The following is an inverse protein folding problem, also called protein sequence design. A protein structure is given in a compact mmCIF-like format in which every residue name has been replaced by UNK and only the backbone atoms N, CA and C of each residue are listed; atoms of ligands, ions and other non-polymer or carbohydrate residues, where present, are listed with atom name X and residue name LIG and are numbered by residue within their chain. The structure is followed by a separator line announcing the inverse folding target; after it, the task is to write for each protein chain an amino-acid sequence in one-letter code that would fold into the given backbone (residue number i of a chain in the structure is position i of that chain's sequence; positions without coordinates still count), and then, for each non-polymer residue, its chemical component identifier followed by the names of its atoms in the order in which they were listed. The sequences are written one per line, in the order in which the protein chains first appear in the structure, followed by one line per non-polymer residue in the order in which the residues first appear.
data_IF_003066031729
#
_entry.id   IF_003066031729
#
_cell.length_a   1.000
_cell.length_b   1.000
_cell.length_c   1.000
_cell.angle_alpha   90.00
_cell.angle_beta   90.00
_cell.angle_gamma   90.00
#
_symmetry.space_group_name_H-M   'P 1'
#
loop_
_entity.id
_entity.type
_entity.pdbx_description
1 polymer ?
#
# COMPACT_ATOMS: atom_id res chain seq x y z
N UNK A 1 -31.59 10.78 12.02
CA UNK A 1 -31.35 9.40 12.34
C UNK A 1 -31.24 9.49 14.01
N UNK A 2 -32.10 8.98 14.27
CA UNK A 2 -32.57 8.79 16.05
C UNK A 2 -31.27 8.19 16.64
N UNK A 3 -30.13 8.12 17.10
CA UNK A 3 -29.77 7.36 18.16
C UNK A 3 -30.05 6.61 19.39
N UNK A 4 -30.05 5.64 19.79
CA UNK A 4 -30.69 5.05 20.89
C UNK A 4 -29.91 6.01 22.08
N UNK A 5 -30.84 6.12 23.52
CA UNK A 5 -30.09 7.01 24.30
C UNK A 5 -28.86 5.96 25.06
N UNK A 6 -28.46 4.95 24.73
CA UNK A 6 -27.66 4.10 25.41
C UNK A 6 -25.85 4.61 24.44
N UNK A 7 -26.78 4.37 22.93
CA UNK A 7 -25.31 4.38 22.02
C UNK A 7 -24.75 6.32 22.17
N UNK A 8 -25.69 7.34 22.45
CA UNK A 8 -25.74 8.56 22.81
C UNK A 8 -24.66 9.07 23.72
N UNK A 9 -25.03 7.85 25.25
CA UNK A 9 -24.29 7.62 25.96
C UNK A 9 -22.74 7.19 26.05
N UNK A 10 -22.69 6.25 25.38
CA UNK A 10 -21.41 5.31 24.74
C UNK A 10 -20.61 6.50 23.87
N UNK A 11 -20.90 6.95 23.22
CA UNK A 11 -20.50 7.96 22.37
C UNK A 11 -19.50 9.83 22.99
N UNK A 12 -20.62 10.19 24.07
CA UNK A 12 -20.51 10.89 24.83
C UNK A 12 -19.28 10.34 26.17
N UNK A 13 -19.24 8.82 26.22
CA UNK A 13 -18.44 8.75 26.99
C UNK A 13 -16.95 8.34 26.02
N UNK A 14 -16.73 8.39 25.51
CA UNK A 14 -15.79 8.00 24.58
C UNK A 14 -15.17 8.85 23.40
N UNK A 15 -15.77 9.95 23.55
CA UNK A 15 -15.95 11.27 22.83
C UNK A 15 -14.47 12.08 23.53
N UNK A 16 -13.34 12.23 22.65
CA UNK A 16 -12.47 13.04 23.52
C UNK A 16 -13.08 14.43 23.73
N UNK A 17 -12.62 14.55 25.18
CA UNK A 17 -13.31 16.21 25.99
C UNK A 17 -13.16 17.12 24.77
N UNK A 18 -13.46 18.10 24.07
CA UNK A 18 -13.40 19.31 23.21
C UNK A 18 -12.26 20.11 23.64
N UNK A 19 -11.08 19.31 24.27
CA UNK A 19 -9.89 19.55 24.40
C UNK A 19 -8.85 19.50 23.17
N UNK A 20 -8.93 20.64 22.33
CA UNK A 20 -7.83 20.73 21.27
C UNK A 20 -7.38 19.42 21.45
N UNK A 21 -6.86 18.14 20.03
CA UNK A 21 -6.32 17.08 20.29
C UNK A 21 -4.46 17.77 20.13
N UNK A 22 -4.10 17.68 21.62
CA UNK A 22 -2.87 18.41 22.00
C UNK A 22 -1.84 18.39 20.15
N UNK A 23 -1.24 19.26 19.92
CA UNK A 23 -0.58 19.34 18.82
C UNK A 23 0.80 18.54 18.94
N UNK A 24 1.11 17.25 18.47
CA UNK A 24 2.37 16.91 19.00
C UNK A 24 3.38 17.84 17.68
N UNK A 25 4.65 17.97 18.55
CA UNK A 25 5.83 18.72 18.00
C UNK A 25 6.10 17.71 16.83
N UNK A 26 6.47 18.06 16.04
CA UNK A 26 6.35 17.67 14.45
C UNK A 26 8.38 16.70 14.59
N UNK A 27 9.18 17.81 15.36
CA UNK A 27 10.68 17.23 15.52
C UNK A 27 10.23 16.24 16.61
N UNK A 28 9.48 15.89 17.38
CA UNK A 28 9.32 14.72 18.62
C UNK A 28 8.95 13.76 17.64
N UNK A 29 8.20 13.97 16.29
CA UNK A 29 7.79 12.35 15.92
C UNK A 29 9.17 12.47 14.43
N UNK A 30 10.19 12.64 13.78
CA UNK A 30 10.87 12.32 13.60
C UNK A 30 11.69 11.76 14.51
N UNK A 31 12.11 12.13 15.66
CA UNK A 31 12.99 10.96 16.51
C UNK A 31 12.61 9.86 17.12
N UNK A 32 11.04 9.69 16.87
CA UNK A 32 10.15 8.35 17.45
C UNK A 32 10.60 7.38 16.24
N UNK A 33 11.53 5.89 16.67
CA UNK A 33 11.59 5.10 15.76
C UNK A 33 10.32 4.51 15.24
N UNK A 34 9.76 4.17 15.86
CA UNK A 34 8.25 3.60 15.48
C UNK A 34 7.36 4.45 14.57
N UNK A 35 7.56 5.65 14.74
CA UNK A 35 6.29 6.24 14.02
C UNK A 35 7.87 6.34 12.68
N UNK A 36 8.73 6.81 12.50
CA UNK A 36 9.63 7.12 11.06
C UNK A 36 9.62 5.93 10.45
N UNK A 37 9.59 4.49 10.89
CA UNK A 37 9.48 2.93 10.33
C UNK A 37 7.79 2.91 9.74
N UNK A 38 7.01 3.54 10.35
CA UNK A 38 5.51 3.63 9.84
C UNK A 38 5.68 4.59 8.49
N UNK A 39 6.27 5.87 8.31
CA UNK A 39 6.72 7.07 7.64
C UNK A 39 7.32 5.99 6.58
N UNK A 40 8.10 5.52 6.48
CA UNK A 40 9.29 5.01 5.50
C UNK A 40 8.25 4.06 4.86
N UNK A 41 7.70 3.14 5.39
CA UNK A 41 6.13 1.87 5.14
C UNK A 41 5.41 2.38 4.16
N UNK A 42 4.82 3.71 4.51
CA UNK A 42 4.14 4.14 3.98
C UNK A 42 4.28 5.13 2.53
N UNK A 43 5.74 5.76 2.56
CA UNK A 43 6.26 6.04 1.38
C UNK A 43 6.83 5.31 0.46
N UNK A 44 7.50 3.98 0.95
CA UNK A 44 8.18 2.53 0.16
C UNK A 44 6.32 2.05 -0.43
N UNK A 45 5.47 1.89 0.04
CA UNK A 45 3.97 1.55 -0.12
C UNK A 45 3.36 2.70 -1.46
N UNK A 46 3.32 3.76 -1.15
CA UNK A 46 2.93 4.60 -1.98
C UNK A 46 3.94 4.80 -3.91
N UNK A 47 5.15 4.36 -3.25
CA UNK A 47 6.02 4.57 -4.37
C UNK A 47 5.60 3.66 -5.34
N UNK A 48 5.70 2.16 -4.79
CA UNK A 48 5.23 1.00 -5.45
C UNK A 48 4.26 1.45 -6.40
N UNK A 49 2.55 2.02 -6.17
CA UNK A 49 1.67 2.22 -6.27
C UNK A 49 1.37 2.66 -7.09
N UNK A 50 1.80 3.99 -7.45
CA UNK A 50 1.64 5.23 -7.81
C UNK A 50 2.32 4.68 -9.15
N UNK A 51 3.91 4.38 -9.12
CA UNK A 51 4.36 3.98 -10.18
C UNK A 51 3.89 2.67 -11.12
N UNK A 52 3.15 1.55 -10.35
CA UNK A 52 1.71 0.76 -10.92
C UNK A 52 1.23 1.53 -11.49
N UNK A 53 0.09 2.51 -11.24
CA UNK A 53 -0.96 3.13 -11.72
C UNK A 53 -0.41 4.00 -12.77
N UNK A 54 0.64 4.88 -12.91
CA UNK A 54 1.46 5.37 -13.59
C UNK A 54 1.44 4.57 -14.97
N UNK A 55 2.17 3.62 -14.80
CA UNK A 55 3.25 2.83 -16.10
C UNK A 55 2.57 1.54 -16.23
N UNK A 56 1.71 0.63 -15.29
CA UNK A 56 1.41 -0.33 -16.03
C UNK A 56 0.08 -0.07 -16.96
N UNK A 57 -0.47 0.65 -17.28
CA UNK A 57 -1.33 0.78 -18.68
C UNK A 57 -0.31 0.96 -19.72
N UNK A 58 0.95 1.44 -19.82
CA UNK A 58 1.82 1.54 -20.79
C UNK A 58 2.31 0.55 -21.23
N UNK A 59 2.91 0.08 -20.41
CA UNK A 59 3.67 -1.18 -20.29
C UNK A 59 2.80 -2.13 -20.99
N UNK A 60 1.34 -2.40 -20.77
CA UNK A 60 0.86 -3.22 -21.16
C UNK A 60 0.30 -2.97 -22.66
N UNK A 61 0.61 -1.36 -23.10
CA UNK A 61 -0.36 -1.44 -24.08
C UNK A 61 1.60 -1.09 -25.62
N UNK A 62 2.78 -0.75 -24.80
CA UNK A 62 3.58 -0.71 -25.59
C UNK A 62 4.06 -2.07 -26.47
N UNK A 63 4.84 -1.76 -27.09
CA UNK A 63 5.16 -2.48 -28.20
C UNK A 63 6.05 -3.56 -28.00
N UNK A 64 5.82 -4.55 -28.61
CA UNK A 64 6.99 -6.25 -27.94
C UNK A 64 8.50 -5.74 -28.41
N UNK A 65 8.59 -5.22 -29.50
CA UNK A 65 9.52 -4.31 -29.83
C UNK A 65 10.52 -3.88 -29.24
N UNK A 66 9.39 -2.99 -27.72
CA UNK A 66 10.18 -1.95 -26.85
C UNK A 66 10.23 -2.89 -25.56
N UNK A 67 9.66 -4.32 -25.52
CA UNK A 67 9.69 -4.84 -24.40
C UNK A 67 8.48 -4.49 -23.38
N UNK A 68 7.00 -4.16 -24.12
CA UNK A 68 5.80 -3.99 -23.82
C UNK A 68 5.28 -5.63 -23.79
N UNK A 69 4.05 -5.44 -23.79
CA UNK A 69 2.74 -6.73 -24.12
C UNK A 69 2.49 -6.67 -25.28
N UNK A 70 2.35 -5.14 -26.03
CA UNK A 70 1.69 -5.40 -27.41
C UNK A 70 0.16 -5.30 -27.77
N UNK A 71 -0.16 -4.81 -26.24
CA UNK A 71 -1.77 -5.50 -26.02
C UNK A 71 -2.62 -3.89 -26.62
N UNK A 72 -3.58 -3.66 -27.63
CA UNK A 72 -4.62 -2.55 -27.29
C UNK A 72 -5.03 -2.08 -26.64
N UNK A 73 -5.09 -1.07 -26.19
CA UNK A 73 -5.93 -0.36 -25.04
C UNK A 73 -7.56 -0.40 -25.55
N UNK A 74 -8.06 -0.62 -26.45
CA UNK A 74 -9.55 -1.09 -26.68
C UNK A 74 -9.80 -2.60 -26.54
N UNK A 75 -8.96 -3.49 -26.25
CA UNK A 75 -9.62 -4.53 -26.19
C UNK A 75 -9.41 -5.01 -24.95
N UNK A 76 -10.65 -6.03 -24.66
CA UNK A 76 -11.34 -6.81 -23.59
C UNK A 76 -9.99 -7.21 -22.57
N UNK A 77 -9.27 -7.87 -23.41
CA UNK A 77 -8.03 -8.77 -22.66
C UNK A 77 -7.15 -7.36 -21.68
N UNK A 78 -7.21 -6.31 -22.45
CA UNK A 78 -6.33 -4.85 -21.78
C UNK A 78 -7.03 -3.91 -20.35
N UNK A 79 -8.47 -4.38 -21.12
CA UNK A 79 -9.49 -4.72 -19.51
C UNK A 79 -9.37 -5.35 -18.59
N UNK A 80 -9.57 -6.90 -19.16
CA UNK A 80 -9.36 -7.78 -17.77
C UNK A 80 -8.10 -7.50 -16.98
N UNK A 81 -6.64 -7.79 -17.83
CA UNK A 81 -5.20 -6.99 -17.19
C UNK A 81 -5.39 -6.06 -16.00
N UNK A 82 -5.80 -5.24 -16.25
CA UNK A 82 -5.66 -3.81 -15.25
C UNK A 82 -6.75 -4.31 -14.20
N UNK A 83 -7.89 -4.88 -14.40
CA UNK A 83 -9.16 -5.05 -13.86
C UNK A 83 -8.75 -5.93 -12.31
N UNK A 84 -8.38 -7.51 -13.02
CA UNK A 84 -8.57 -7.97 -12.37
C UNK A 84 -7.35 -7.92 -10.81
N UNK A 85 -6.35 -7.55 -10.58
CA UNK A 85 -5.40 -7.03 -9.94
C UNK A 85 -5.97 -6.24 -9.34
N UNK A 86 -6.80 -5.13 -9.56
CA UNK A 86 -7.72 -4.06 -8.91
C UNK A 86 -8.69 -4.82 -7.69
N UNK A 87 -8.81 -5.43 -8.37
CA UNK A 87 -10.20 -6.41 -7.68
C UNK A 87 -9.91 -7.02 -6.78
N UNK A 88 -8.47 -8.04 -6.64
CA UNK A 88 -7.85 -8.51 -6.10
C UNK A 88 -6.84 -8.21 -5.34
N UNK A 89 -6.77 -6.50 -5.19
CA UNK A 89 -6.67 -5.85 -4.23
C UNK A 89 -7.00 -5.29 -3.00
N UNK A 90 -8.36 -5.31 -3.40
CA UNK A 90 -9.20 -4.16 -2.72
C UNK A 90 -9.98 -5.66 -1.67
N UNK A 91 -10.05 -7.05 -2.09
CA UNK A 91 -10.00 -8.67 -1.41
C UNK A 91 -8.70 -8.76 -0.27
N UNK A 92 -7.63 -8.30 -0.83
CA UNK A 92 -6.62 -8.21 -0.25
C UNK A 92 -6.13 -7.86 0.89
N UNK A 93 -6.87 -6.46 0.41
CA UNK A 93 -6.77 -5.34 1.52
C UNK A 93 -7.73 -5.79 3.11
N UNK A 94 -8.72 -6.59 3.22
CA UNK A 94 -9.75 -6.70 3.53
C UNK A 94 -9.18 -7.80 4.25
N UNK A 95 -8.94 -9.19 3.66
CA UNK A 95 -8.04 -10.19 4.47
C UNK A 95 -7.06 -9.82 5.05
N UNK A 96 -6.02 -8.93 4.34
CA UNK A 96 -4.79 -8.44 5.12
C UNK A 96 -5.55 -8.22 7.05
N UNK A 97 -6.03 -7.37 7.31
CA UNK A 97 -6.87 -6.59 8.32
C UNK A 97 -6.84 -7.74 9.17
N UNK A 98 -8.26 -8.91 8.24
CA UNK A 98 -8.49 -10.32 9.25
C UNK A 98 -7.89 -11.12 9.67
N UNK A 99 -6.34 -11.42 8.85
CA UNK A 99 -5.33 -12.04 9.37
C UNK A 99 -4.45 -11.38 10.51
N UNK A 100 -4.08 -10.56 10.34
CA UNK A 100 -3.20 -9.72 11.60
C UNK A 100 -4.41 -10.06 12.32
N UNK A 101 -5.45 -9.25 12.79
CA UNK A 101 -6.08 -9.87 14.03
C UNK A 101 -6.34 -10.91 14.45
N UNK A 102 -6.36 -12.38 13.48
CA UNK A 102 -6.73 -13.23 13.89
C UNK A 102 -5.53 -14.00 14.56
N UNK A 103 -4.29 -13.36 14.24
CA UNK A 103 -3.09 -13.61 14.44
C UNK A 103 -2.88 -13.05 15.85
N UNK A 104 -3.32 -12.53 16.24
CA UNK A 104 -3.21 -11.67 17.40
C UNK A 104 -4.41 -12.32 18.69
N UNK A 105 -5.71 -12.91 17.95
CA UNK A 105 -6.68 -13.30 18.78
C UNK A 105 -6.30 -14.80 19.22
N UNK A 106 -5.14 -15.41 18.72
CA UNK A 106 -4.31 -16.52 18.89
C UNK A 106 -3.22 -16.73 19.67
N UNK A 107 -3.11 -15.08 20.08
CA UNK A 107 -1.78 -14.92 21.42
C UNK A 107 -0.76 -13.95 20.78
N UNK A 108 -0.60 -14.32 20.09
CA UNK A 108 0.82 -13.63 19.13
C UNK A 108 0.86 -12.37 19.74
N UNK A 109 1.92 -12.06 20.05
CA UNK A 109 2.40 -10.41 20.15
C UNK A 109 1.72 -9.50 18.97
N UNK A 110 1.12 -8.20 19.51
CA UNK A 110 0.82 -7.00 18.32
C UNK A 110 2.19 -7.01 17.79
N UNK A 111 3.43 -6.53 18.18
CA UNK A 111 4.30 -6.41 17.57
C UNK A 111 5.27 -6.84 16.40
N UNK A 112 4.96 -8.20 17.25
CA UNK A 112 5.45 -9.71 15.85
C UNK A 112 4.38 -9.85 14.66
N UNK A 113 3.36 -9.58 15.08
CA UNK A 113 2.12 -9.84 14.02
C UNK A 113 2.71 -8.71 13.25
N UNK A 114 2.20 -7.63 13.51
CA UNK A 114 2.58 -6.51 12.85
C UNK A 114 4.29 -6.52 11.71
N UNK A 115 5.17 -6.40 12.25
CA UNK A 115 6.65 -7.00 11.80
C UNK A 115 6.46 -8.01 10.73
N UNK A 116 6.00 -8.88 10.79
CA UNK A 116 5.38 -10.10 10.43
C UNK A 116 4.97 -10.20 8.78
N UNK A 117 3.37 -9.21 9.49
CA UNK A 117 2.41 -9.29 8.06
C UNK A 117 3.29 -8.10 7.33
N UNK A 118 4.53 -6.94 7.16
CA UNK A 118 4.75 -6.55 6.98
C UNK A 118 6.12 -7.11 6.24
N UNK A 119 6.96 -7.67 6.98
CA UNK A 119 7.92 -8.55 5.96
C UNK A 119 7.58 -9.18 4.61
N UNK A 120 6.50 -10.18 5.25
CA UNK A 120 6.03 -10.93 4.19
C UNK A 120 5.34 -10.01 3.22
N UNK A 121 4.63 -8.92 3.20
CA UNK A 121 3.76 -8.31 2.00
C UNK A 121 5.45 -7.31 1.46
N UNK A 122 5.86 -6.97 2.09
CA UNK A 122 7.33 -5.92 1.41
C UNK A 122 8.20 -6.65 0.85
N UNK A 123 8.64 -7.85 1.19
CA UNK A 123 9.36 -8.95 0.67
C UNK A 123 8.83 -9.82 -0.31
N UNK A 124 7.88 -10.24 -0.15
CA UNK A 124 6.90 -10.83 -1.54
C UNK A 124 6.67 -10.49 -2.84
N UNK A 125 6.21 -8.95 -1.99
CA UNK A 125 5.68 -8.07 -3.40
C UNK A 125 7.35 -7.69 -4.22
N UNK A 126 8.30 -7.35 -3.59
CA UNK A 126 9.73 -7.28 -4.23
C UNK A 126 10.06 -8.70 -4.70
N UNK A 127 9.85 -9.72 -4.72
CA UNK A 127 9.79 -11.10 -5.36
C UNK A 127 9.24 -11.05 -6.46
N UNK A 128 8.06 -10.88 -6.67
CA UNK A 128 7.23 -11.25 -7.53
C UNK A 128 7.69 -9.84 -8.49
N UNK A 129 7.91 -8.98 -8.51
CA UNK A 129 8.07 -7.62 -9.11
C UNK A 129 9.29 -7.92 -9.68
N UNK A 130 10.08 -8.91 -8.84
CA UNK A 130 11.07 -9.28 -9.42
C UNK A 130 11.68 -10.79 -10.53
N UNK A 131 10.56 -11.11 -10.50
CA UNK A 131 10.26 -11.86 -11.75
C UNK A 131 9.17 -11.75 -12.36
N UNK A 132 8.64 -10.42 -12.22
CA UNK A 132 7.73 -9.99 -14.00
C UNK A 132 8.77 -9.34 -14.82
N UNK A 133 9.93 -8.83 -14.54
CA UNK A 133 11.02 -8.37 -15.30
C UNK A 133 11.23 -9.14 -16.30
N UNK A 134 11.15 -10.46 -16.37
CA UNK A 134 11.87 -11.89 -17.02
C UNK A 134 10.80 -12.20 -17.95
N UNK A 135 8.87 -12.01 -17.85
CA UNK A 135 7.68 -12.76 -17.98
C UNK A 135 7.61 -11.76 -19.19
N UNK A 136 7.15 -12.85 -20.69
CA UNK A 136 6.97 -12.41 -21.70
C UNK A 136 5.19 -12.81 -22.06
N UNK A 137 5.01 -13.56 -20.85
CA UNK A 137 3.35 -13.95 -20.71
C UNK A 137 2.44 -13.42 -20.07
N UNK A 138 1.60 -12.43 -20.99
CA UNK A 138 0.58 -11.61 -20.33
C UNK A 138 -0.38 -12.02 -19.36
N UNK A 139 -0.39 -13.85 -19.55
CA UNK A 139 -0.79 -14.63 -17.88
C UNK A 139 -0.52 -14.46 -16.97
N UNK A 140 1.31 -14.82 -17.12
CA UNK A 140 2.25 -14.98 -16.10
C UNK A 140 2.38 -13.44 -15.09
N UNK A 141 2.21 -12.53 -16.11
CA UNK A 141 2.27 -10.74 -15.89
C UNK A 141 0.87 -10.74 -14.93
N UNK A 142 -0.33 -10.90 -15.62
CA UNK A 142 -1.28 -11.18 -14.56
C UNK A 142 -1.69 -11.29 -13.29
N UNK A 143 -0.86 -12.87 -13.21
CA UNK A 143 -0.61 -13.56 -12.03
C UNK A 143 0.16 -13.32 -11.07
N UNK A 144 1.65 -12.52 -11.24
CA UNK A 144 2.24 -12.44 -10.72
C UNK A 144 1.65 -10.90 -10.08
N UNK A 145 1.09 -9.62 -10.73
CA UNK A 145 0.56 -8.58 -10.46
C UNK A 145 -0.66 -9.20 -9.59
N UNK A 146 -1.38 -10.33 -10.07
CA UNK A 146 -2.53 -10.21 -8.57
C UNK A 146 -1.73 -11.00 -6.99
N UNK A 147 -0.35 -11.94 -7.24
CA UNK A 147 0.39 -12.29 -6.21
C UNK A 147 0.65 -10.87 -5.61
N UNK A 148 1.37 -9.56 -6.31
CA UNK A 148 1.90 -8.20 -6.02
C UNK A 148 0.71 -7.81 -4.52
N UNK A 149 -0.76 -7.96 -5.33
CA UNK A 149 -1.26 -7.21 -4.54
C UNK A 149 -2.09 -7.57 -3.55
N UNK A 150 -1.56 -9.02 -3.36
CA UNK A 150 -2.22 -10.28 -2.41
C UNK A 150 -1.11 -10.09 -1.52
N UNK A 151 0.16 -9.51 -1.53
CA UNK A 151 1.10 -9.89 -0.33
C UNK A 151 0.95 -8.15 -0.27
N UNK A 152 0.85 -6.93 -0.93
CA UNK A 152 0.45 -5.63 -0.53
C UNK A 152 -0.88 -5.55 0.19
N UNK A 153 -1.92 -5.96 -0.02
CA UNK A 153 -2.94 -6.34 1.26
C UNK A 153 -2.51 -6.58 2.67
N UNK A 154 -1.80 -8.06 2.35
CA UNK A 154 -0.99 -8.05 3.84
C UNK A 154 -0.48 -6.79 4.67
N UNK A 155 0.34 -6.24 3.60
CA UNK A 155 0.71 -4.83 4.65
C UNK A 155 -0.14 -3.82 5.59
N UNK A 156 -1.29 -4.30 4.89
CA UNK A 156 -2.59 -3.04 5.34
C UNK A 156 -2.69 -3.59 6.76
N UNK A 157 -2.40 -5.01 7.11
CA UNK A 157 -3.18 -5.18 8.62
C UNK A 157 -1.83 -4.90 9.74
N UNK A 158 -0.57 -4.95 8.82
CA UNK A 158 0.92 -4.30 9.96
C UNK A 158 0.86 -2.48 10.31
N UNK A 159 1.69 -2.38 8.82
CA UNK A 159 1.71 -0.42 9.17
C UNK A 159 0.61 0.62 9.07
N UNK A 160 -0.22 -0.28 8.27
CA UNK A 160 -1.71 0.75 7.77
C UNK A 160 -2.09 1.23 9.56
N UNK A 161 -2.41 0.00 10.00
CA UNK A 161 -2.61 -0.60 11.22
C UNK A 161 -2.22 0.67 12.70
N UNK A 162 -0.89 0.14 12.40
CA UNK A 162 -0.45 0.83 13.40
C UNK A 162 0.50 2.38 14.02
N UNK A 163 -0.32 2.93 13.39
CA UNK A 163 -0.88 3.97 13.84
C UNK A 163 -1.94 3.99 14.93
N UNK A 164 -2.45 3.26 15.03
CA UNK A 164 -3.44 3.48 16.15
C UNK A 164 -2.67 2.53 17.52
N UNK A 165 -1.97 1.79 17.28
CA UNK A 165 -0.95 1.08 18.35
C UNK A 165 0.09 2.15 18.99
N UNK A 166 0.62 3.13 18.17
CA UNK A 166 1.25 3.85 18.54
C UNK A 166 0.93 5.09 19.41
N UNK A 167 -0.72 5.55 18.93
CA UNK A 167 -0.53 6.64 19.89
C UNK A 167 -2.39 6.52 19.38
N UNK A 168 -3.57 5.64 20.23
CA UNK A 168 -4.99 5.96 19.65
C UNK A 168 -5.32 7.87 19.65
N UNK A 169 -4.56 8.57 20.66
CA UNK A 169 -5.37 9.86 20.94
C UNK A 169 -4.94 10.21 19.93
N UNK A 170 -3.73 9.92 18.76
CA UNK A 170 -3.03 11.23 17.58
C UNK A 170 -3.37 10.03 16.27
N UNK A 171 -4.02 9.39 16.38
CA UNK A 171 -4.16 8.60 14.94
C UNK A 171 -4.27 9.10 14.00
N UNK A 172 -5.32 10.62 14.29
CA UNK A 172 -5.70 11.00 12.89
C UNK A 172 -4.13 11.87 12.90
N UNK A 173 -3.68 12.53 13.23
CA UNK A 173 -2.64 13.10 13.31
C UNK A 173 -0.98 12.58 12.42
N UNK A 174 -1.16 11.59 13.28
CA UNK A 174 0.08 10.46 12.62
C UNK A 174 -0.62 9.82 11.86
N UNK A 175 -1.34 9.76 10.89
CA UNK A 175 -1.86 8.89 9.59
C UNK A 175 -1.78 10.50 8.47
N UNK A 176 -2.07 11.43 8.97
CA UNK A 176 -2.22 12.78 8.13
C UNK A 176 -0.57 13.08 7.84
N UNK A 177 0.01 12.60 9.10
CA UNK A 177 1.75 13.05 9.03
C UNK A 177 2.42 12.13 8.09
N UNK A 178 2.25 11.00 8.48
CA UNK A 178 2.75 9.77 7.52
C UNK A 178 2.50 9.85 6.30
N UNK A 179 0.92 10.29 5.67
CA UNK A 179 0.09 9.76 4.39
C UNK A 179 0.79 10.97 3.46
N UNK A 180 1.24 12.45 4.07
CA UNK A 180 1.70 13.67 3.80
C UNK A 180 3.01 13.24 2.60
N UNK A 181 3.66 12.36 4.07
CA UNK A 181 5.58 11.53 3.63
C UNK A 181 5.45 10.69 2.41
N UNK A 182 4.16 10.50 2.35
CA UNK A 182 3.48 9.21 1.52
C UNK A 182 3.38 10.02 0.29
N UNK A 183 2.48 10.96 0.05
CA UNK A 183 2.20 11.87 -1.16
C UNK A 183 3.87 12.39 -1.87
N UNK A 184 4.99 12.31 -1.35
CA UNK A 184 6.12 13.07 -1.98
C UNK A 184 6.43 11.18 -3.04
N UNK A 185 6.28 10.35 -2.33
CA UNK A 185 6.46 9.10 -3.37
C UNK A 185 5.46 9.36 -4.09
N UNK A 186 4.44 10.05 -4.11
CA UNK A 186 3.58 9.44 -5.26
C UNK A 186 3.80 10.58 -6.06
N UNK A 187 4.56 11.82 -5.84
CA UNK A 187 4.83 12.65 -7.10
C UNK A 187 6.29 12.36 -7.68
N UNK A 188 7.16 11.62 -6.92
CA UNK A 188 8.51 11.65 -7.40
C UNK A 188 8.40 10.23 -8.08
N UNK A 189 7.98 9.22 -8.00
CA UNK A 189 7.94 7.85 -8.08
C UNK A 189 7.14 7.66 -9.61
N UNK A 190 6.55 8.56 -10.29
CA UNK A 190 6.34 8.62 -11.92
C UNK A 190 7.18 9.46 -12.45
N UNK A 191 7.24 10.55 -11.90
CA UNK A 191 8.98 11.25 -12.25
C UNK A 191 10.32 10.84 -12.31
N UNK A 192 10.68 9.63 -11.59
CA UNK A 192 11.59 8.69 -11.54
C UNK A 192 11.57 7.68 -12.51
N UNK A 193 10.55 7.33 -12.85
CA UNK A 193 10.35 5.41 -13.72
C UNK A 193 10.05 6.29 -14.76
N UNK A 194 9.50 7.62 -15.06
CA UNK A 194 10.18 8.35 -16.72
C UNK A 194 11.15 8.82 -17.24
N UNK A 195 11.28 9.62 -15.60
CA UNK A 195 13.17 9.50 -16.67
C UNK A 195 13.86 8.24 -16.96
N UNK A 196 13.56 7.15 -16.59
CA UNK A 196 14.75 5.22 -16.10
C UNK A 196 14.42 5.38 -17.18
N UNK A 197 13.06 5.32 -17.88
CA UNK A 197 12.45 4.42 -19.18
C UNK A 197 13.18 5.04 -20.06
N UNK A 198 13.16 6.75 -20.08
CA UNK A 198 13.68 7.66 -21.30
C UNK A 198 15.24 7.16 -21.32
N UNK A 199 15.94 7.21 -20.41
CA UNK A 199 17.71 7.07 -20.43
C UNK A 199 17.51 5.36 -20.78
N UNK A 200 16.84 4.31 -20.29
CA UNK A 200 17.10 2.68 -20.61
C UNK A 200 16.93 2.31 -21.56
N UNK A 201 15.61 2.96 -21.64
CA UNK A 201 14.37 2.45 -22.83
C UNK A 201 13.77 0.77 -22.73
N UNK A 202 13.91 0.36 -21.03
CA UNK A 202 13.69 -0.91 -20.75
C UNK A 202 12.77 -0.93 -19.69
N UNK A 203 11.85 -1.78 -20.11
CA UNK A 203 10.70 -2.00 -18.72
C UNK A 203 10.80 -2.74 -17.62
N UNK A 204 11.60 -3.56 -17.94
CA UNK A 204 13.02 -4.58 -16.62
C UNK A 204 13.25 -3.75 -15.91
N UNK A 205 13.40 -2.41 -15.98
CA UNK A 205 14.07 -1.99 -15.10
C UNK A 205 13.47 -0.99 -13.80
N UNK A 206 12.03 -0.46 -14.54
CA UNK A 206 10.96 0.52 -13.39
C UNK A 206 10.10 -0.83 -12.97
N UNK A 207 10.14 -1.78 -13.03
CA UNK A 207 9.74 -2.73 -11.93
C UNK A 207 10.82 -3.62 -11.48
#
# INVERSE_FOLDING_TARGET
KNLSPQELKLIKNEAPSKESAPSIPFLKLIKNMPFVAIAVATFCNNWSLYTFLSYLPKYVNAPITEGGMGIDLSSNIFVFAILIPCVVSIVSLIMGGYLADALIKKGYSVINVRKGVNSVGFFGSALFLFLISSEDSLLNVVILLCLINVCSGICAGGFGVNHADLGPKYTGSLVGISGSIGMIAAILSPIVAGTVLQITNSWSIIF
#
